data_IF_669743633645
#
_entry.id   IF_669743633645
#
_cell.length_a   1.000
_cell.length_b   1.000
_cell.length_c   1.000
_cell.angle_alpha   90.00
_cell.angle_beta   90.00
_cell.angle_gamma   90.00
#
_symmetry.space_group_name_H-M   'P 1'
#
loop_
_entity.id
_entity.type
_entity.pdbx_description
1 polymer ?
#
# COMPACT_ATOMS: atom_id res chain seq x y z
N UNK A 1 -7.77 40.12 24.42
CA UNK A 1 -7.36 40.15 22.52
C UNK A 1 -6.77 38.92 22.75
N UNK A 2 -6.92 38.06 22.34
CA UNK A 2 -6.76 36.65 22.20
C UNK A 2 -5.46 35.94 21.02
N UNK A 3 -4.43 35.62 21.39
CA UNK A 3 -3.37 35.41 20.98
C UNK A 3 -3.10 34.21 21.01
N UNK A 4 -2.21 33.48 19.80
CA UNK A 4 -1.99 32.40 19.58
C UNK A 4 -0.22 32.30 18.78
N UNK A 5 0.16 31.45 18.84
CA UNK A 5 1.47 31.39 18.74
C UNK A 5 1.96 30.70 16.56
N UNK A 6 3.21 31.50 16.47
CA UNK A 6 3.26 31.54 15.24
C UNK A 6 4.26 30.38 15.01
N UNK A 7 3.48 29.30 14.28
CA UNK A 7 4.11 27.96 13.95
C UNK A 7 5.78 28.08 13.19
N UNK A 8 6.11 29.29 12.55
CA UNK A 8 6.96 29.62 12.02
C UNK A 8 8.26 30.20 12.97
N UNK A 9 7.76 30.92 13.51
CA UNK A 9 8.87 31.83 14.84
C UNK A 9 8.10 31.87 15.98
N UNK A 10 7.37 30.93 16.67
CA UNK A 10 6.92 31.07 18.20
C UNK A 10 7.27 32.25 18.59
N UNK A 11 6.48 33.76 18.45
CA UNK A 11 5.98 34.66 18.53
C UNK A 11 4.49 34.14 18.81
N UNK A 12 4.25 35.12 19.84
CA UNK A 12 3.07 35.19 19.86
C UNK A 12 2.21 36.48 19.09
N UNK A 13 0.68 36.63 18.05
CA UNK A 13 0.66 37.13 17.37
C UNK A 13 -1.02 37.04 17.68
N UNK A 14 -1.73 38.22 16.96
CA UNK A 14 -2.67 38.16 17.12
C UNK A 14 -3.26 37.08 16.28
N UNK A 15 -4.52 36.62 17.01
CA UNK A 15 -5.56 35.21 16.52
C UNK A 15 -5.32 35.82 15.09
N UNK A 16 -6.17 36.70 15.17
CA UNK A 16 -7.01 37.18 13.36
C UNK A 16 -5.83 37.17 12.67
N UNK A 17 -4.45 37.85 13.02
CA UNK A 17 -3.21 37.74 12.45
C UNK A 17 -3.43 36.52 10.80
N UNK A 18 -3.30 37.30 9.72
CA UNK A 18 -3.36 36.54 8.37
C UNK A 18 -1.90 36.19 7.85
N UNK A 19 -1.16 36.88 8.08
CA UNK A 19 0.75 37.04 8.18
C UNK A 19 1.40 37.24 9.33
N UNK A 20 2.42 36.88 9.68
CA UNK A 20 2.76 37.33 10.99
C UNK A 20 3.64 38.02 10.96
N UNK A 21 3.51 39.82 11.39
CA UNK A 21 4.51 40.81 11.74
C UNK A 21 6.24 40.67 12.21
N UNK A 22 6.24 39.40 12.16
CA UNK A 22 8.19 39.24 12.90
C UNK A 22 8.66 38.00 11.91
N UNK A 23 7.96 37.64 10.94
CA UNK A 23 8.75 36.36 10.35
C UNK A 23 7.78 36.55 9.00
N UNK A 24 6.97 36.84 8.66
CA UNK A 24 6.06 37.19 7.74
C UNK A 24 5.64 36.04 7.19
N UNK A 25 5.88 34.92 7.77
CA UNK A 25 4.99 33.52 7.18
C UNK A 25 3.68 33.85 7.02
N UNK A 26 2.89 33.07 6.28
CA UNK A 26 1.58 33.60 5.58
C UNK A 26 0.74 32.00 6.60
N UNK A 27 -0.48 32.52 7.60
CA UNK A 27 -0.52 31.99 8.73
C UNK A 27 -2.44 31.18 7.69
N UNK A 28 -2.57 31.59 6.81
CA UNK A 28 -3.81 31.78 6.15
C UNK A 28 -4.28 29.96 6.49
N UNK A 29 -5.37 29.67 7.02
CA UNK A 29 -5.69 27.83 6.59
C UNK A 29 -5.93 27.68 5.03
N UNK A 30 -5.19 26.23 4.75
CA UNK A 30 -4.62 26.15 3.32
C UNK A 30 -6.32 25.97 2.46
N UNK A 31 -7.30 25.68 3.54
CA UNK A 31 -8.50 25.63 2.66
C UNK A 31 -8.83 26.66 2.14
N UNK A 32 -8.51 28.14 2.76
CA UNK A 32 -9.09 29.32 2.16
C UNK A 32 -8.11 29.90 1.31
N UNK A 33 -7.68 29.52 0.88
CA UNK A 33 -6.26 29.72 -0.14
C UNK A 33 -6.93 29.73 -1.72
N UNK A 34 -7.46 28.50 -1.32
CA UNK A 34 -8.28 27.86 -2.64
C UNK A 34 -9.65 27.37 -3.00
N UNK A 35 -10.35 28.21 -3.31
CA UNK A 35 -12.13 28.23 -3.00
C UNK A 35 -12.98 27.10 -3.96
N UNK A 36 -11.84 27.12 -4.78
CA UNK A 36 -12.60 26.34 -5.98
C UNK A 36 -12.22 24.51 -5.91
N UNK A 37 -10.76 24.62 -5.60
CA UNK A 37 -10.19 23.43 -4.76
C UNK A 37 -11.29 22.95 -3.22
N UNK A 38 -11.86 23.63 -2.68
CA UNK A 38 -12.27 22.78 -1.90
C UNK A 38 -14.02 22.56 -2.39
N UNK A 39 -14.27 23.54 -3.06
CA UNK A 39 -15.52 23.51 -3.50
C UNK A 39 -15.97 21.49 -4.33
N UNK A 40 -14.81 21.75 -5.92
CA UNK A 40 -14.56 20.55 -6.19
C UNK A 40 -14.29 19.29 -5.36
N UNK A 41 -13.21 19.13 -4.23
CA UNK A 41 -13.62 18.17 -3.67
C UNK A 41 -14.76 18.24 -2.43
N UNK A 42 -15.80 18.82 -2.41
CA UNK A 42 -17.25 18.21 -1.38
C UNK A 42 -17.61 17.97 -2.48
N UNK A 43 -17.77 18.20 -3.77
CA UNK A 43 -18.66 17.68 -4.45
C UNK A 43 -17.91 16.39 -4.87
N UNK A 44 -16.79 16.11 -5.06
CA UNK A 44 -16.75 14.67 -5.44
C UNK A 44 -16.62 13.66 -4.29
N UNK A 45 -16.46 13.96 -3.11
CA UNK A 45 -16.66 13.66 -1.75
C UNK A 45 -18.32 12.91 -2.15
N UNK A 46 -19.07 13.67 -1.87
CA UNK A 46 -20.87 13.48 -2.14
C UNK A 46 -21.01 12.63 -2.94
N UNK A 47 -20.86 12.71 -4.39
CA UNK A 47 -20.68 11.88 -5.42
C UNK A 47 -20.36 10.46 -4.85
N UNK A 48 -18.96 10.20 -4.49
CA UNK A 48 -18.94 8.89 -3.70
C UNK A 48 -19.30 8.26 -2.64
N UNK A 49 -20.25 8.87 -1.59
CA UNK A 49 -21.04 8.70 -1.01
C UNK A 49 -22.22 8.19 -1.52
N UNK A 50 -23.02 8.67 -2.47
CA UNK A 50 -24.10 8.27 -3.16
C UNK A 50 -23.68 6.93 -4.05
N UNK A 51 -22.63 6.64 -4.20
CA UNK A 51 -22.41 5.25 -4.84
C UNK A 51 -22.39 4.27 -4.00
N UNK A 52 -21.92 4.32 -2.81
CA UNK A 52 -21.79 3.70 -1.68
C UNK A 52 -23.09 3.20 -1.73
N UNK A 53 -24.20 4.13 -1.02
CA UNK A 53 -25.53 3.92 -0.94
C UNK A 53 -26.16 3.18 -1.78
N UNK A 54 -25.78 3.03 -3.23
CA UNK A 54 -26.68 2.16 -4.40
C UNK A 54 -26.54 0.99 -4.45
N UNK A 55 -25.51 0.45 -3.51
CA UNK A 55 -25.13 -1.19 -4.00
C UNK A 55 -25.68 -2.76 -2.97
N UNK A 56 -26.94 -1.70 -2.35
CA UNK A 56 -27.26 -3.01 -1.67
C UNK A 56 -28.34 -4.16 -2.39
N UNK A 57 -28.54 -4.88 -3.48
CA UNK A 57 -28.97 -5.31 -4.04
C UNK A 57 -28.31 -6.71 -4.39
N UNK A 58 -28.33 -7.98 -3.41
CA UNK A 58 -27.70 -8.84 -3.22
C UNK A 58 -27.85 -9.99 -4.48
N UNK A 59 -27.32 -10.93 -4.70
CA UNK A 59 -27.52 -12.33 -5.50
C UNK A 59 -25.85 -13.08 -4.81
N UNK A 60 -26.71 -14.10 -4.06
CA UNK A 60 -25.28 -15.33 -3.79
C UNK A 60 -25.00 -16.01 -5.16
N UNK A 61 -23.80 -16.76 -4.70
CA UNK A 61 -22.96 -17.90 -5.30
C UNK A 61 -23.13 -18.08 -7.25
N UNK A 62 -21.57 -18.27 -7.02
CA UNK A 62 -20.92 -19.52 -7.66
C UNK A 62 -20.04 -20.06 -7.25
N UNK A 63 -19.89 -21.70 -7.04
CA UNK A 63 -18.72 -22.20 -6.50
C UNK A 63 -18.36 -22.50 -8.08
N UNK A 64 -17.40 -22.18 -8.20
CA UNK A 64 -16.38 -22.92 -9.62
C UNK A 64 -15.02 -23.49 -8.85
N UNK A 65 -14.97 -24.88 -9.00
CA UNK A 65 -13.52 -26.02 -8.71
C UNK A 65 -13.41 -25.45 -9.87
N UNK A 66 -11.63 -25.21 -9.91
CA UNK A 66 -10.79 -25.39 -10.42
C UNK A 66 -9.88 -26.17 -10.16
N UNK A 67 -9.52 -27.46 -10.82
CA UNK A 67 -8.29 -28.29 -10.49
C UNK A 67 -7.16 -27.93 -9.33
N UNK A 68 -6.51 -28.28 -8.14
CA UNK A 68 -5.38 -28.31 -8.22
C UNK A 68 -4.72 -29.49 -8.38
N UNK A 69 -3.69 -28.84 -9.54
CA UNK A 69 -2.36 -30.18 -9.61
C UNK A 69 -1.56 -30.06 -8.34
N UNK A 70 -1.40 -31.07 -7.58
CA UNK A 70 -0.53 -30.52 -6.30
C UNK A 70 1.28 -30.80 -6.95
N UNK A 71 1.28 -29.54 -6.79
CA UNK A 71 2.55 -29.87 -6.81
C UNK A 71 3.18 -29.71 -5.16
N UNK A 72 4.03 -30.75 -4.62
CA UNK A 72 4.69 -31.29 -3.62
C UNK A 72 5.64 -29.83 -3.58
N UNK A 73 5.64 -29.18 -2.97
CA UNK A 73 6.25 -28.20 -2.14
C UNK A 73 7.68 -28.80 -1.43
N UNK A 74 9.10 -28.37 -1.77
CA UNK A 74 10.31 -29.02 -1.18
C UNK A 74 10.16 -28.43 0.64
N UNK A 75 10.27 -28.88 1.13
CA UNK A 75 10.14 -28.77 2.45
C UNK A 75 11.23 -27.96 3.15
N UNK A 76 12.16 -27.74 2.77
CA UNK A 76 13.70 -27.08 3.51
C UNK A 76 14.24 -25.46 3.24
N UNK A 77 13.82 -24.92 3.51
CA UNK A 77 14.29 -23.19 3.43
C UNK A 77 15.47 -22.86 2.21
N UNK A 78 16.60 -24.28 3.04
CA UNK A 78 18.23 -24.04 2.57
C UNK A 78 18.37 -24.57 1.06
N UNK A 79 17.37 -25.18 0.52
CA UNK A 79 17.47 -25.79 -0.58
C UNK A 79 16.88 -24.89 -1.51
N UNK A 80 15.57 -24.21 -1.15
CA UNK A 80 15.39 -23.19 -1.99
C UNK A 80 15.68 -22.03 -2.34
N UNK A 81 16.77 -21.55 -1.17
CA UNK A 81 17.93 -20.54 -1.16
C UNK A 81 19.01 -20.84 -2.42
N UNK A 82 19.28 -22.14 -2.51
CA UNK A 82 20.41 -22.62 -3.68
C UNK A 82 19.89 -22.42 -5.25
N UNK A 83 18.55 -22.73 -4.98
CA UNK A 83 17.81 -23.11 -6.36
C UNK A 83 17.14 -21.85 -7.04
N UNK A 84 16.90 -20.50 -6.04
CA UNK A 84 16.48 -19.73 -6.26
C UNK A 84 17.27 -18.81 -7.61
N UNK A 85 16.26 -18.11 -8.59
CA UNK A 85 16.89 -17.47 -9.79
C UNK A 85 16.64 -16.01 -9.20
N UNK A 86 17.35 -15.09 -9.24
CA UNK A 86 17.15 -13.60 -9.17
C UNK A 86 16.07 -12.84 -10.59
N UNK A 87 14.94 -12.65 -9.99
CA UNK A 87 14.36 -12.04 -11.26
C UNK A 87 13.95 -10.73 -10.67
N UNK A 88 13.96 -9.89 -11.64
CA UNK A 88 13.57 -8.45 -11.29
C UNK A 88 11.96 -8.18 -11.51
N UNK A 89 11.33 -7.38 -10.53
CA UNK A 89 9.67 -7.28 -10.55
C UNK A 89 9.63 -6.48 -12.17
N UNK A 90 10.21 -6.05 -13.28
CA UNK A 90 10.36 -5.53 -14.34
C UNK A 90 9.92 -6.81 -15.31
N UNK A 91 11.07 -7.84 -14.97
CA UNK A 91 10.71 -8.99 -16.23
C UNK A 91 9.59 -9.92 -15.71
N UNK A 92 9.04 -10.00 -14.36
CA UNK A 92 8.31 -10.68 -13.67
C UNK A 92 7.06 -10.42 -14.33
N UNK A 93 6.93 -8.79 -14.22
CA UNK A 93 5.27 -8.33 -14.57
C UNK A 93 5.23 -8.32 -15.93
N UNK A 94 6.25 -8.39 -16.59
CA UNK A 94 6.46 -8.04 -18.52
C UNK A 94 5.98 -9.65 -18.96
N UNK A 95 5.95 -10.55 -18.41
CA UNK A 95 5.84 -11.95 -18.87
C UNK A 95 5.91 -12.96 -17.42
N UNK A 96 4.96 -12.86 -17.15
CA UNK A 96 5.07 -13.95 -15.52
C UNK A 96 4.59 -15.41 -15.61
N UNK A 97 3.96 -15.64 -17.05
CA UNK A 97 4.06 -17.23 -17.03
C UNK A 97 5.49 -17.86 -17.64
N UNK A 98 5.74 -17.22 -18.38
CA UNK A 98 7.60 -17.76 -18.46
C UNK A 98 8.39 -18.24 -17.31
N UNK A 99 7.82 -18.14 -16.25
CA UNK A 99 8.78 -17.87 -14.88
C UNK A 99 8.04 -18.78 -14.09
N UNK A 100 6.66 -19.63 -14.26
CA UNK A 100 6.19 -20.47 -14.00
C UNK A 100 7.00 -21.84 -13.50
N UNK A 101 6.84 -22.32 -12.37
CA UNK A 101 7.58 -23.58 -11.62
C UNK A 101 9.11 -23.31 -11.14
N UNK A 102 9.32 -22.30 -11.37
CA UNK A 102 10.73 -21.30 -11.41
C UNK A 102 10.45 -20.95 -9.51
N UNK A 103 11.97 -21.00 -9.29
CA UNK A 103 11.74 -20.98 -7.68
C UNK A 103 12.68 -19.20 -7.96
N UNK A 104 12.16 -18.20 -7.00
CA UNK A 104 12.64 -17.10 -7.40
C UNK A 104 12.86 -16.42 -5.73
N UNK A 105 13.56 -15.68 -5.63
CA UNK A 105 13.80 -14.61 -4.47
C UNK A 105 13.66 -13.53 -4.57
N UNK A 106 12.34 -12.85 -3.98
CA UNK A 106 12.09 -11.53 -3.93
C UNK A 106 12.16 -10.82 -2.14
N UNK A 107 12.63 -9.75 -1.87
CA UNK A 107 12.71 -9.15 -0.49
C UNK A 107 11.94 -7.78 -0.66
N UNK A 108 10.77 -8.00 0.35
CA UNK A 108 10.21 -6.71 0.52
C UNK A 108 9.52 -6.15 1.71
N UNK A 109 8.46 -5.73 2.05
CA UNK A 109 7.88 -5.22 2.85
C UNK A 109 6.07 -5.66 2.96
N UNK A 110 6.12 -6.05 4.07
CA UNK A 110 4.33 -6.50 4.01
C UNK A 110 3.15 -5.41 4.07
N UNK A 111 2.81 -5.46 2.74
CA UNK A 111 1.48 -4.32 2.92
C UNK A 111 0.25 -4.38 3.58
N UNK A 112 0.46 -6.30 3.11
CA UNK A 112 -1.56 -6.17 3.96
C UNK A 112 -0.48 -8.24 4.09
N UNK A 113 -1.88 -8.72 5.34
CA UNK A 113 -1.51 -10.51 5.49
C UNK A 113 -3.01 -10.85 6.38
N UNK A 114 -3.60 -11.64 5.34
CA UNK A 114 -4.51 -11.93 5.80
C UNK A 114 -4.24 -13.94 6.24
N UNK A 115 -4.83 -14.59 7.43
CA UNK A 115 -4.08 -16.10 7.31
C UNK A 115 -5.61 -16.65 7.72
N UNK A 116 -6.35 -17.27 7.35
CA UNK A 116 -7.27 -18.69 6.93
C UNK A 116 -7.27 -19.76 6.98
N UNK A 117 -7.79 -20.35 8.06
CA UNK A 117 -7.80 -22.34 7.62
C UNK A 117 -6.60 -22.92 7.75
N UNK A 118 -5.47 -22.79 7.80
CA UNK A 118 -3.73 -22.71 8.16
C UNK A 118 -3.31 -22.36 6.31
N UNK A 119 -3.88 -21.40 5.50
CA UNK A 119 -3.66 -20.56 4.35
C UNK A 119 -3.54 -19.61 4.61
N UNK A 120 -2.47 -18.75 4.03
CA UNK A 120 -2.34 -17.28 4.47
C UNK A 120 -2.12 -16.93 2.89
N UNK A 121 -2.06 -15.63 2.88
CA UNK A 121 -1.22 -14.45 1.83
C UNK A 121 -1.20 -13.36 2.32
N UNK A 122 -0.14 -13.03 1.57
CA UNK A 122 0.69 -11.52 1.66
C UNK A 122 1.13 -11.11 0.74
N UNK A 123 1.23 -9.40 0.64
CA UNK A 123 1.12 -8.33 -0.38
C UNK A 123 2.40 -7.78 0.34
N UNK A 124 3.24 -8.12 -0.72
CA UNK A 124 4.74 -7.42 -0.38
C UNK A 124 4.98 -6.42 -1.38
N UNK A 125 5.55 -5.27 -1.02
CA UNK A 125 5.77 -4.29 -1.93
C UNK A 125 7.29 -4.28 -1.84
N UNK A 126 7.92 -5.19 -3.03
CA UNK A 126 9.37 -5.45 -3.38
C UNK A 126 9.84 -4.21 -3.39
N UNK A 127 11.52 -4.05 -2.58
CA UNK A 127 12.02 -3.33 -2.36
C UNK A 127 13.01 -3.06 -3.64
N UNK A 128 13.10 -2.45 -4.20
CA UNK A 128 14.09 -1.90 -5.70
C UNK A 128 15.27 -1.23 -4.77
N UNK A 129 16.40 -1.61 -5.07
CA UNK A 129 17.85 -1.08 -5.14
C UNK A 129 17.89 0.45 -5.95
N UNK A 130 17.20 0.36 -6.82
CA UNK A 130 17.28 1.55 -8.03
C UNK A 130 15.87 2.76 -7.47
N UNK A 131 17.17 3.98 -7.55
CA UNK A 131 16.28 5.70 -6.85
C UNK A 131 15.39 5.54 -8.05
N UNK A 132 14.06 5.61 -7.69
CA UNK A 132 12.72 6.34 -8.22
C UNK A 132 11.63 6.35 -7.43
N UNK A 133 11.50 7.89 -6.83
CA UNK A 133 10.39 8.73 -6.21
C UNK A 133 9.40 8.64 -7.07
N UNK A 134 8.66 7.21 -7.51
CA UNK A 134 7.15 7.30 -8.07
C UNK A 134 6.59 6.10 -8.54
N UNK A 135 7.48 4.74 -7.53
CA UNK A 135 6.82 3.28 -7.73
C UNK A 135 6.18 3.94 -6.53
N UNK A 136 4.41 3.78 -7.36
CA UNK A 136 3.34 2.97 -6.86
C UNK A 136 4.02 1.22 -6.56
N UNK A 137 3.85 1.04 -4.86
CA UNK A 137 4.72 0.15 -4.83
C UNK A 137 4.33 -1.07 -5.32
N UNK A 138 5.67 -1.76 -5.98
CA UNK A 138 5.61 -2.92 -6.68
C UNK A 138 5.45 -4.34 -5.99
N UNK A 139 4.29 -4.25 -6.06
CA UNK A 139 3.46 -5.80 -5.70
C UNK A 139 3.33 -7.02 -5.66
N UNK A 140 3.88 -7.96 -5.23
CA UNK A 140 3.65 -9.34 -5.27
C UNK A 140 2.82 -10.08 -4.58
N UNK A 141 1.80 -10.81 -5.14
CA UNK A 141 0.85 -11.40 -4.33
C UNK A 141 1.72 -12.49 -4.18
N UNK A 142 1.82 -13.16 -2.77
CA UNK A 142 2.42 -14.26 -2.26
C UNK A 142 1.16 -15.22 -1.43
N UNK A 143 1.00 -16.37 -1.70
CA UNK A 143 0.30 -17.42 -1.44
C UNK A 143 1.40 -18.19 -0.56
N UNK A 144 0.88 -18.95 0.98
CA UNK A 144 1.75 -20.00 1.97
C UNK A 144 1.06 -20.66 2.64
N UNK A 145 1.15 -21.69 2.66
CA UNK A 145 0.37 -22.93 4.13
C UNK A 145 1.33 -22.78 5.37
N UNK A 146 0.30 -22.81 5.99
CA UNK A 146 0.67 -22.49 7.55
C UNK A 146 0.65 -21.55 8.40
N UNK A 147 1.02 -20.72 9.63
CA UNK A 147 1.53 -19.65 9.71
C UNK A 147 2.89 -19.03 9.97
N UNK A 148 2.75 -17.37 9.49
CA UNK A 148 4.27 -16.97 10.07
C UNK A 148 3.85 -16.14 11.04
N UNK A 149 4.89 -15.61 11.80
CA UNK A 149 5.00 -14.52 12.59
C UNK A 149 5.26 -12.94 12.07
N UNK A 150 5.18 -13.11 10.90
CA UNK A 150 5.39 -12.08 9.84
C UNK A 150 3.84 -11.11 10.02
N UNK A 151 4.20 -9.65 10.44
CA UNK A 151 2.97 -8.79 10.06
C UNK A 151 2.96 -7.68 9.31
N UNK A 152 2.11 -6.65 8.96
CA UNK A 152 2.29 -5.32 8.16
C UNK A 152 3.61 -4.86 8.47
N UNK A 153 3.75 -4.15 7.44
CA UNK A 153 5.34 -3.40 7.41
C UNK A 153 6.76 -4.35 8.00
N UNK A 154 6.38 -5.49 8.11
CA UNK A 154 8.31 -6.08 8.30
C UNK A 154 8.54 -5.99 7.18
N UNK A 155 9.87 -6.36 7.06
CA UNK A 155 10.58 -6.75 5.99
C UNK A 155 10.91 -8.03 6.00
N UNK A 156 10.13 -8.54 4.80
CA UNK A 156 9.95 -10.33 4.55
C UNK A 156 11.12 -11.19 3.49
N UNK A 157 11.72 -11.84 3.67
CA UNK A 157 12.11 -12.36 1.96
C UNK A 157 11.77 -13.83 1.61
N UNK A 158 11.35 -14.22 0.57
CA UNK A 158 10.04 -15.00 0.20
C UNK A 158 11.56 -15.92 -1.43
N UNK A 159 10.70 -17.30 -0.89
CA UNK A 159 11.15 -17.96 -2.09
C UNK A 159 10.67 -19.01 -2.64
#
# INVERSE_FOLDING_TARGET
MQTKHCPHCYKDIDERATRCPHCQADLRHWSNRHPVLTILGFILGIIIVLVIIGSISGNNSDNTSSSETTSTCPSSTSTLESEATTISYAELNKDPDSYDGQIAEFTGQVEQIQESNGEGYMRISVVNEGDSFWNQSDIIFVTYSGHTNAVDNDIVTVY
#
